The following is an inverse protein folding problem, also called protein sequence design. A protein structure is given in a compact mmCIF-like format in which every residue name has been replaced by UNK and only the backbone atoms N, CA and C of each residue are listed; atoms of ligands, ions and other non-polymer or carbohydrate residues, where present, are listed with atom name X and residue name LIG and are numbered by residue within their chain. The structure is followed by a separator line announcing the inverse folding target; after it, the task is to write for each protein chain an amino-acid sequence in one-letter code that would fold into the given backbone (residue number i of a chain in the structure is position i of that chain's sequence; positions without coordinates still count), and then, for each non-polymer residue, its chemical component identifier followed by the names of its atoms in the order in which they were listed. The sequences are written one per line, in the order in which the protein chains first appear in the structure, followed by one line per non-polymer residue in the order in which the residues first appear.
data_IF_326264746020
#
_entry.id   IF_326264746020
#
_cell.length_a   1.000
_cell.length_b   1.000
_cell.length_c   1.000
_cell.angle_alpha   90.00
_cell.angle_beta   90.00
_cell.angle_gamma   90.00
#
_symmetry.space_group_name_H-M   'P 1'
#
loop_
_entity.id
_entity.type
_entity.pdbx_description
1 polymer ?
#
# COMPACT_ATOMS: atom_id res chain seq x y z
N UNK A 1 65.75 -9.67 -17.47
CA UNK A 1 66.36 -8.85 -18.20
C UNK A 1 65.74 -7.78 -18.36
N UNK A 2 66.50 -6.87 -17.87
CA UNK A 2 66.50 -5.49 -18.41
C UNK A 2 65.38 -4.55 -17.63
N UNK A 3 66.17 -3.31 -16.72
CA UNK A 3 65.55 -2.14 -16.19
C UNK A 3 66.00 -1.17 -16.91
N UNK A 4 64.90 -0.42 -17.09
CA UNK A 4 65.09 1.05 -17.51
C UNK A 4 64.95 1.58 -16.83
N UNK A 5 65.64 2.50 -16.29
CA UNK A 5 65.47 4.04 -14.86
C UNK A 5 65.65 5.34 -16.04
N UNK A 6 64.58 6.13 -16.09
CA UNK A 6 64.63 7.91 -16.37
C UNK A 6 64.10 8.74 -15.46
N UNK A 7 65.08 9.30 -14.83
CA UNK A 7 66.05 10.44 -14.44
C UNK A 7 64.49 11.87 -14.57
N UNK A 8 64.16 12.21 -13.89
CA UNK A 8 64.57 13.36 -13.14
C UNK A 8 64.78 14.56 -14.17
N UNK A 9 64.15 15.02 -13.70
CA UNK A 9 63.82 16.68 -13.73
C UNK A 9 63.09 17.83 -12.93
N UNK A 10 64.26 18.47 -12.17
CA UNK A 10 64.00 19.09 -10.71
C UNK A 10 63.93 20.60 -11.58
N UNK A 11 62.85 20.82 -10.98
CA UNK A 11 62.73 22.63 -11.70
C UNK A 11 62.39 23.50 -10.43
N UNK A 12 63.36 24.05 -10.09
CA UNK A 12 63.45 24.79 -9.09
C UNK A 12 62.95 25.98 -9.67
N UNK A 13 61.76 27.04 -9.16
CA UNK A 13 61.52 28.30 -9.34
C UNK A 13 61.07 29.09 -8.29
N UNK A 14 61.51 30.01 -8.46
CA UNK A 14 62.07 31.18 -7.09
C UNK A 14 60.69 31.50 -6.67
N UNK A 15 60.84 32.12 -5.56
CA UNK A 15 59.71 33.28 -5.00
C UNK A 15 59.87 34.63 -5.03
N UNK A 16 58.74 34.86 -5.48
CA UNK A 16 59.02 36.58 -5.26
C UNK A 16 57.54 36.95 -4.70
N UNK A 17 57.90 38.11 -3.83
CA UNK A 17 56.89 38.57 -2.81
C UNK A 17 56.60 39.61 -3.45
N UNK A 18 55.17 39.78 -3.51
CA UNK A 18 54.30 40.59 -4.14
C UNK A 18 53.22 41.09 -3.22
N UNK A 19 52.82 41.95 -2.53
CA UNK A 19 52.00 42.94 -2.17
C UNK A 19 50.39 42.01 -1.42
N UNK A 20 50.63 42.56 -0.47
CA UNK A 20 49.21 42.78 0.27
C UNK A 20 47.54 43.07 -0.07
N UNK A 21 47.02 42.37 -0.50
CA UNK A 21 45.46 42.70 -1.12
C UNK A 21 44.63 41.92 -0.05
N UNK A 22 43.75 42.87 0.48
CA UNK A 22 43.14 41.93 1.34
C UNK A 22 41.96 41.90 1.15
N UNK A 23 41.61 40.74 0.10
CA UNK A 23 39.98 40.91 -0.68
C UNK A 23 39.38 40.32 0.30
N UNK A 24 38.39 41.54 0.93
CA UNK A 24 37.32 41.18 1.81
C UNK A 24 36.34 39.92 1.22
N UNK A 25 36.62 38.85 0.79
CA UNK A 25 35.00 38.14 0.10
C UNK A 25 34.21 38.07 1.31
N UNK A 26 33.18 39.05 1.08
CA UNK A 26 31.95 38.65 1.90
C UNK A 26 31.18 37.01 1.48
N UNK A 27 31.18 36.30 2.62
CA UNK A 27 30.49 34.99 2.61
C UNK A 27 28.87 35.63 2.38
N UNK A 28 27.96 36.03 1.43
CA UNK A 28 27.00 35.54 0.64
C UNK A 28 26.57 34.24 1.58
N UNK A 29 26.55 33.51 2.96
CA UNK A 29 25.58 32.92 3.14
C UNK A 29 24.20 32.67 2.67
N UNK A 30 23.77 32.42 1.48
CA UNK A 30 22.52 32.18 0.93
C UNK A 30 22.14 31.52 2.05
N UNK A 31 21.20 31.66 2.63
CA UNK A 31 20.26 30.41 3.18
C UNK A 31 19.99 29.54 2.62
N UNK A 32 19.76 28.48 2.14
CA UNK A 32 19.34 27.51 1.21
C UNK A 32 18.14 27.21 2.21
N UNK A 33 16.81 27.98 1.67
CA UNK A 33 15.52 27.86 2.50
C UNK A 33 16.04 25.86 1.47
N UNK A 34 15.79 24.98 2.49
CA UNK A 34 15.43 23.95 1.47
C UNK A 34 13.82 23.87 1.69
N UNK A 35 13.52 23.45 0.60
CA UNK A 35 11.98 23.30 0.37
C UNK A 35 11.24 22.66 1.77
N UNK A 36 10.10 22.94 2.19
CA UNK A 36 9.69 22.29 2.94
C UNK A 36 9.81 20.79 2.43
N UNK A 37 10.71 20.03 3.57
CA UNK A 37 10.76 18.43 2.77
C UNK A 37 9.40 17.58 3.00
N UNK A 38 8.92 17.26 1.97
CA UNK A 38 8.11 16.12 1.82
C UNK A 38 8.77 14.86 2.92
N UNK A 39 8.33 15.51 3.84
CA UNK A 39 8.68 14.07 5.60
C UNK A 39 8.60 12.78 4.39
N UNK A 40 9.22 12.43 3.91
CA UNK A 40 9.17 10.60 3.11
C UNK A 40 8.93 9.90 4.66
N UNK A 41 7.29 10.01 5.10
CA UNK A 41 7.15 8.88 5.92
C UNK A 41 7.67 7.38 5.93
N UNK A 42 8.02 7.39 6.89
CA UNK A 42 8.73 5.78 6.71
C UNK A 42 8.00 4.93 6.01
N UNK A 43 8.33 3.80 5.26
CA UNK A 43 7.43 2.93 4.82
C UNK A 43 6.77 2.04 5.88
N UNK A 44 5.21 2.03 5.97
CA UNK A 44 5.00 1.54 7.23
C UNK A 44 5.30 -0.53 6.96
N UNK A 45 5.90 -0.09 8.49
CA UNK A 45 6.34 -2.15 8.12
C UNK A 45 5.13 -3.12 8.18
N UNK A 46 5.27 -3.91 7.08
CA UNK A 46 3.91 -4.74 6.62
C UNK A 46 4.06 -5.94 7.44
N UNK A 47 2.82 -5.78 8.12
CA UNK A 47 2.34 -6.84 9.19
C UNK A 47 3.26 -7.99 8.63
N UNK A 48 3.73 -8.78 9.82
CA UNK A 48 4.28 -10.15 9.51
C UNK A 48 3.26 -11.30 9.29
N UNK A 49 1.76 -11.23 9.45
CA UNK A 49 0.15 -11.56 8.90
C UNK A 49 -0.72 -10.70 8.88
N UNK A 50 -1.57 -10.94 8.02
CA UNK A 50 -2.24 -9.95 7.46
C UNK A 50 -3.70 -10.47 8.47
N UNK A 51 -4.30 -9.75 9.19
CA UNK A 51 -5.56 -9.83 10.36
C UNK A 51 -6.69 -8.91 9.99
N UNK A 52 -7.72 -9.15 10.30
CA UNK A 52 -9.00 -8.01 10.18
C UNK A 52 -8.75 -7.22 11.52
N UNK A 53 -9.00 -5.94 11.59
CA UNK A 53 -8.72 -5.02 12.43
C UNK A 53 -9.79 -4.78 12.95
N UNK A 54 -11.19 -4.67 11.59
CA UNK A 54 -12.26 -4.04 11.55
C UNK A 54 -13.20 -4.89 10.97
N UNK A 55 -14.58 -5.00 11.47
CA UNK A 55 -15.80 -5.86 10.21
C UNK A 55 -15.40 -7.29 10.29
N UNK A 56 -15.84 -8.18 9.46
CA UNK A 56 -16.29 -7.33 8.04
C UNK A 56 -17.86 -7.43 8.61
N UNK A 57 -18.67 -6.27 7.95
CA UNK A 57 -19.66 -5.52 7.65
C UNK A 57 -20.36 -5.46 6.27
N UNK A 58 -21.57 -5.35 6.24
CA UNK A 58 -22.72 -4.95 5.13
C UNK A 58 -22.72 -3.96 5.28
N UNK A 59 -21.99 -3.08 4.18
CA UNK A 59 -22.12 -1.23 4.49
C UNK A 59 -23.23 -1.18 3.68
N UNK A 60 -23.48 -1.71 2.50
CA UNK A 60 -24.95 -1.28 2.07
C UNK A 60 -25.38 -2.33 1.25
N UNK A 61 -26.91 -2.33 1.02
CA UNK A 61 -27.52 -2.67 0.16
C UNK A 61 -28.46 -1.69 -1.26
N UNK A 62 -28.61 -2.44 -2.15
CA UNK A 62 -29.14 -1.57 -3.74
C UNK A 62 -29.24 -2.48 -4.47
N UNK A 63 -30.59 -2.73 -5.10
CA UNK A 63 -30.29 -2.80 -6.45
C UNK A 63 -29.64 -4.60 -6.82
N UNK A 64 -30.30 -5.40 -5.68
CA UNK A 64 -29.50 -6.40 -5.47
C UNK A 64 -28.14 -6.82 -5.25
N UNK A 65 -27.77 -5.60 -5.26
CA UNK A 65 -26.50 -5.43 -4.50
C UNK A 65 -25.94 -5.15 -3.21
N UNK A 66 -24.78 -6.11 -2.90
CA UNK A 66 -24.18 -5.75 -1.37
C UNK A 66 -23.46 -5.09 -1.49
N UNK A 67 -22.25 -4.64 -0.61
CA UNK A 67 -20.94 -3.91 -0.49
C UNK A 67 -20.33 -4.29 1.04
N UNK A 68 -19.06 -5.25 1.14
CA UNK A 68 -18.88 -5.93 2.36
C UNK A 68 -17.65 -5.22 2.46
N UNK A 69 -17.71 -4.73 3.39
CA UNK A 69 -16.14 -3.51 3.61
C UNK A 69 -15.49 -4.38 4.99
N UNK A 70 -14.35 -3.96 5.17
CA UNK A 70 -13.64 -4.57 6.75
C UNK A 70 -12.02 -3.83 5.87
N UNK A 71 -11.42 -3.74 7.46
CA UNK A 71 -10.14 -3.12 7.77
C UNK A 71 -9.18 -4.24 7.83
N UNK A 72 -7.98 -4.40 7.63
CA UNK A 72 -7.15 -5.53 7.57
C UNK A 72 -5.50 -4.46 8.31
N UNK A 73 -4.72 -5.21 8.92
CA UNK A 73 -3.56 -4.30 8.98
C UNK A 73 -2.94 -4.51 7.34
N UNK A 74 -2.02 -3.23 7.24
CA UNK A 74 -1.16 -3.67 5.63
C UNK A 74 -0.55 -4.55 5.43
N UNK A 75 -1.12 -5.49 4.28
CA UNK A 75 -0.43 -6.89 3.82
C UNK A 75 0.84 -6.53 3.34
N UNK A 76 1.23 -5.32 2.88
CA UNK A 76 2.42 -5.60 2.30
C UNK A 76 2.64 -6.27 0.43
N UNK A 77 3.32 -6.31 0.52
CA UNK A 77 3.98 -7.25 -1.43
C UNK A 77 3.62 -5.88 -2.24
N UNK A 78 2.93 -6.37 -3.10
CA UNK A 78 2.36 -5.73 -4.68
C UNK A 78 1.20 -4.41 -4.08
N UNK A 79 1.48 -3.62 -4.88
CA UNK A 79 0.50 -2.35 -4.47
C UNK A 79 -0.84 -2.82 -5.47
N UNK A 80 -0.79 -4.01 -6.13
CA UNK A 80 -2.23 -4.28 -6.23
C UNK A 80 -2.67 -5.01 -5.50
N UNK A 81 -3.29 -5.22 -4.88
CA UNK A 81 -4.63 -6.20 -4.04
C UNK A 81 -5.94 -6.14 -4.93
N UNK A 82 -6.43 -7.26 -4.04
CA UNK A 82 -7.75 -7.68 -3.98
C UNK A 82 -9.08 -7.55 -3.23
N UNK A 83 -9.47 -7.06 -2.50
CA UNK A 83 -10.46 -8.11 -1.58
C UNK A 83 -11.63 -9.06 -2.23
N UNK A 84 -11.93 -10.12 -1.32
CA UNK A 84 -12.62 -11.35 -1.84
C UNK A 84 -13.56 -11.81 -0.80
N UNK A 85 -14.75 -12.30 -1.27
CA UNK A 85 -15.69 -12.24 -0.77
C UNK A 85 -16.34 -13.80 -1.22
N UNK A 86 -16.17 -15.11 -0.31
CA UNK A 86 -16.90 -16.30 -0.92
C UNK A 86 -18.19 -16.02 -0.15
N UNK A 87 -18.87 -16.66 -0.85
CA UNK A 87 -20.41 -16.44 -0.64
C UNK A 87 -21.43 -17.66 -1.22
N UNK A 88 -22.46 -17.62 -0.15
CA UNK A 88 -23.63 -18.49 -0.66
C UNK A 88 -24.57 -18.38 0.19
N UNK A 89 -25.85 -19.16 -0.39
CA UNK A 89 -26.71 -19.35 0.78
C UNK A 89 -26.38 -20.81 1.67
N UNK A 90 -25.80 -21.44 1.63
CA UNK A 90 -25.48 -22.68 2.64
C UNK A 90 -24.28 -22.33 3.42
N UNK A 91 -24.30 -22.37 4.99
CA UNK A 91 -23.15 -22.13 5.82
C UNK A 91 -21.76 -22.54 5.69
N UNK A 92 -21.96 -23.86 5.07
CA UNK A 92 -20.99 -24.91 4.72
C UNK A 92 -20.66 -24.72 3.62
N UNK A 93 -21.14 -23.86 2.63
CA UNK A 93 -21.09 -24.54 0.72
C UNK A 93 -20.74 -23.50 0.56
N UNK A 94 -19.98 -21.92 0.67
CA UNK A 94 -19.65 -20.74 0.22
C UNK A 94 -19.03 -20.71 -1.89
N UNK A 95 -20.24 -20.94 -2.54
CA UNK A 95 -19.66 -21.59 -3.81
C UNK A 95 -19.83 -20.55 -4.71
N UNK A 96 -19.92 -18.90 -4.24
CA UNK A 96 -19.95 -18.45 -5.25
C UNK A 96 -18.55 -17.19 -4.33
N UNK A 97 -17.84 -16.83 -5.31
CA UNK A 97 -17.28 -15.39 -5.01
C UNK A 97 -17.00 -14.09 -6.09
N UNK A 98 -17.04 -13.46 -4.92
CA UNK A 98 -16.65 -12.00 -5.73
C UNK A 98 -15.36 -11.06 -5.12
N UNK A 99 -14.69 -10.00 -6.06
CA UNK A 99 -13.46 -9.66 -5.95
C UNK A 99 -13.53 -8.23 -6.55
N UNK A 100 -12.95 -7.48 -5.82
CA UNK A 100 -12.85 -5.83 -5.97
C UNK A 100 -11.67 -5.87 -5.83
N UNK A 101 -11.17 -4.85 -6.84
CA UNK A 101 -9.62 -5.26 -6.85
C UNK A 101 -9.04 -2.97 -5.99
N UNK A 102 -8.29 -3.46 -5.19
CA UNK A 102 -7.66 -1.95 -4.63
C UNK A 102 -6.19 -1.81 -4.94
N UNK A 103 -5.79 -0.24 -4.66
CA UNK A 103 -4.32 -0.48 -4.33
C UNK A 103 -4.25 -0.11 -3.32
N UNK A 104 -2.59 -0.72 -2.74
CA UNK A 104 -2.43 -0.17 -1.04
C UNK A 104 -1.87 1.05 -1.23
N UNK A 105 -2.23 1.26 0.05
CA UNK A 105 -1.24 2.98 0.73
C UNK A 105 0.35 1.87 1.69
N UNK A 106 1.24 2.07 0.63
CA UNK A 106 2.26 1.55 1.36
C UNK A 106 2.60 2.29 2.76
N UNK A 107 2.07 3.67 2.65
CA UNK A 107 2.38 4.57 3.59
C UNK A 107 1.45 4.43 5.27
N UNK A 108 0.14 3.57 4.78
CA UNK A 108 -0.69 3.45 5.75
C UNK A 108 -0.17 2.09 6.48
N UNK A 109 -0.77 2.01 7.58
CA UNK A 109 -0.48 0.74 8.70
C UNK A 109 -1.70 -0.31 8.71
N UNK A 110 -2.85 -0.30 7.80
CA UNK A 110 -4.37 -0.72 7.39
C UNK A 110 -4.58 -0.06 6.07
N UNK A 111 -4.98 -1.26 5.60
CA UNK A 111 -6.21 -1.34 4.26
C UNK A 111 -7.28 -1.57 4.40
N UNK A 112 -8.26 -0.49 3.89
CA UNK A 112 -9.80 -0.88 3.88
C UNK A 112 -10.21 -1.12 2.67
N UNK A 113 -11.12 -2.72 2.51
CA UNK A 113 -11.35 -3.13 1.59
C UNK A 113 -13.05 -2.95 1.19
N UNK A 114 -13.03 -3.48 0.22
CA UNK A 114 -14.65 -2.72 -0.51
C UNK A 114 -14.68 -3.88 -1.53
N UNK A 115 -15.89 -4.84 -1.43
CA UNK A 115 -16.33 -5.90 -2.67
C UNK A 115 -17.51 -5.59 -2.47
N UNK A 116 -17.52 -5.63 -3.81
CA UNK A 116 -19.07 -5.99 -4.64
C UNK A 116 -19.49 -6.96 -4.60
N UNK A 117 -20.77 -7.50 -4.44
CA UNK A 117 -21.31 -9.00 -4.37
C UNK A 117 -22.65 -8.77 -5.10
N UNK A 118 -22.99 -9.10 -6.46
CA UNK A 118 -23.87 -8.63 -7.45
C UNK A 118 -24.96 -10.30 -7.24
N UNK A 119 -25.44 -9.62 -8.08
CA UNK A 119 -26.81 -10.60 -8.40
C UNK A 119 -27.81 -11.54 -7.08
N UNK A 120 -27.56 -10.74 -6.03
CA UNK A 120 -28.38 -11.39 -4.63
C UNK A 120 -29.77 -11.20 -5.26
N UNK A 121 -30.39 -12.27 -4.37
CA UNK A 121 -31.35 -12.32 -4.59
C UNK A 121 -32.52 -11.93 -3.35
N UNK A 122 -33.81 -11.06 -3.17
CA UNK A 122 -34.54 -10.69 -2.12
C UNK A 122 -34.92 -11.56 -1.36
N UNK A 123 -34.82 -11.49 0.17
CA UNK A 123 -35.15 -12.39 1.01
C UNK A 123 -34.56 -13.45 1.83
N UNK A 124 -33.15 -13.31 0.94
CA UNK A 124 -32.28 -14.09 1.36
C UNK A 124 -31.11 -14.11 2.50
N UNK A 125 -31.10 -14.94 3.29
CA UNK A 125 -30.27 -15.13 3.78
C UNK A 125 -28.45 -15.42 3.13
N UNK A 126 -27.62 -14.95 3.31
CA UNK A 126 -26.68 -15.41 2.67
C UNK A 126 -25.13 -15.51 3.68
N UNK A 127 -24.06 -16.58 3.73
CA UNK A 127 -23.40 -16.44 4.40
C UNK A 127 -22.18 -16.25 3.69
N UNK A 128 -20.62 -15.74 4.16
CA UNK A 128 -19.87 -15.18 3.52
C UNK A 128 -18.41 -15.43 4.40
N UNK A 129 -17.38 -15.41 3.68
CA UNK A 129 -16.00 -15.18 4.52
C UNK A 129 -15.31 -14.14 3.57
N UNK A 130 -14.36 -13.68 4.47
CA UNK A 130 -13.92 -12.54 3.13
C UNK A 130 -12.29 -12.98 3.59
N UNK A 131 -11.55 -12.42 2.24
CA UNK A 131 -9.74 -12.73 2.59
C UNK A 131 -9.42 -11.64 1.60
N UNK A 132 -8.19 -11.47 1.36
CA UNK A 132 -7.60 -10.33 0.46
C UNK A 132 -6.26 -11.60 -0.41
N UNK A 133 -5.88 -10.87 -1.56
CA UNK A 133 -4.80 -11.47 -2.14
C UNK A 133 -4.14 -10.33 -3.28
N UNK A 134 -2.84 -10.69 -3.15
CA UNK A 134 -1.77 -9.71 -4.03
C UNK A 134 -2.62 -9.79 -5.41
N UNK A 135 -1.82 -8.90 -5.81
CA UNK A 135 -1.78 -8.87 -7.55
C UNK A 135 -1.13 -10.18 -8.34
N UNK A 136 0.05 -10.70 -7.90
CA UNK A 136 0.41 -12.21 -7.99
C UNK A 136 -0.59 -13.31 -7.75
N UNK A 137 -1.36 -13.56 -7.35
CA UNK A 137 -2.52 -14.40 -6.56
C UNK A 137 -2.25 -14.93 -5.51
N UNK A 138 -1.16 -14.36 -4.79
CA UNK A 138 -1.15 -15.28 -3.31
C UNK A 138 -2.12 -14.36 -2.63
N UNK A 139 -2.60 -15.27 -1.64
CA UNK A 139 -3.81 -15.15 -0.83
C UNK A 139 -2.93 -14.84 0.78
N UNK A 140 -3.70 -13.36 1.31
CA UNK A 140 -3.15 -13.25 2.45
C UNK A 140 -3.10 -14.20 4.06
N UNK A 141 -4.36 -15.02 3.60
CA UNK A 141 -4.71 -15.88 4.65
C UNK A 141 -5.04 -15.43 5.61
N UNK A 142 -6.13 -14.49 5.47
CA UNK A 142 -6.73 -14.18 6.86
C UNK A 142 -7.54 -15.40 7.40
N UNK A 143 -8.01 -14.76 8.81
CA UNK A 143 -9.22 -16.00 9.53
C UNK A 143 -10.11 -15.77 8.69
N UNK A 144 -11.24 -17.14 8.47
CA UNK A 144 -12.29 -17.60 7.69
C UNK A 144 -13.29 -17.89 8.57
N UNK A 145 -13.62 -16.77 9.72
CA UNK A 145 -14.58 -16.48 10.12
C UNK A 145 -15.82 -16.36 9.00
N UNK A 146 -17.02 -17.14 9.21
CA UNK A 146 -18.57 -17.35 8.72
C UNK A 146 -19.26 -16.61 8.93
N UNK A 147 -19.76 -15.19 8.62
CA UNK A 147 -20.69 -13.90 8.59
C UNK A 147 -21.94 -14.09 7.85
N UNK A 148 -22.90 -13.42 8.16
CA UNK A 148 -24.09 -13.81 7.11
C UNK A 148 -24.86 -12.41 7.10
N UNK A 149 -25.30 -12.14 6.22
CA UNK A 149 -26.63 -10.54 5.87
C UNK A 149 -27.68 -11.23 5.37
N UNK A 150 -28.72 -10.81 5.90
CA UNK A 150 -30.33 -10.86 5.22
C UNK A 150 -30.55 -9.51 4.44
N UNK A 151 -30.68 -10.45 2.94
CA UNK A 151 -31.05 -9.11 1.82
C UNK A 151 -32.81 -8.46 2.23
N UNK A 152 -32.98 -7.62 2.02
CA UNK A 152 -34.55 -6.94 2.04
C UNK A 152 -35.37 -7.65 1.22
N UNK A 153 -36.60 -8.30 1.69
CA UNK A 153 -37.36 -8.84 0.40
C UNK A 153 -37.87 -7.32 -0.10
N UNK A 154 -37.93 -8.36 -1.38
CA UNK A 154 -38.44 -6.81 -2.28
C UNK A 154 -39.84 -6.51 -2.13
N UNK A 155 -39.52 -4.45 -1.85
CA UNK A 155 -40.37 -3.37 -1.35
C UNK A 155 -40.98 -3.62 -2.89
N UNK A 156 -42.50 -4.44 -2.62
CA UNK A 156 -43.11 -4.40 -4.47
C UNK A 156 -43.54 -2.47 -4.01
N UNK A 157 -43.16 -1.59 -5.34
CA UNK A 157 -43.20 -0.31 -4.87
C UNK A 157 -44.42 -0.23 -5.22
N UNK A 158 -45.50 0.51 -4.58
CA UNK A 158 -46.90 0.64 -4.89
C UNK A 158 -47.12 1.74 -6.26
#
# INVERSE_FOLDING_TARGET
MRSLHVNGLLLLILAVPGAVGSLLLANSTAAQMTPYGAQEMPPANNAARVQITEGPTLESFRNNEAIITWTSNNPGGADEHFGIVSYGTDRNRLNQMAKSHIRLNRNHSYTVFRVRVDGLKPGITYYYTVDSMGGDGTRDGVERAVYHFTTPADQQQP
#
